data_IF_228428004743
#
_entry.id   IF_228428004743
#
_cell.length_a   1.000
_cell.length_b   1.000
_cell.length_c   1.000
_cell.angle_alpha   90.00
_cell.angle_beta   90.00
_cell.angle_gamma   90.00
#
_symmetry.space_group_name_H-M   'P 1'
#
loop_
_entity.id
_entity.type
_entity.pdbx_description
1 polymer ?
#
# COMPACT_ATOMS: atom_id res chain seq x y z
N UNK A 1 -15.94 0.36 -5.41
CA UNK A 1 -15.76 0.99 -4.37
C UNK A 1 -14.11 1.06 -4.08
N UNK A 2 -13.67 2.08 -4.08
CA UNK A 2 -12.22 2.47 -3.28
C UNK A 2 -11.85 2.73 -2.04
N UNK A 3 -10.85 1.75 -1.57
CA UNK A 3 -10.27 1.93 -0.17
C UNK A 3 -8.85 2.97 0.16
N UNK A 4 -8.88 3.49 0.86
CA UNK A 4 -8.15 4.62 1.45
C UNK A 4 -7.34 3.89 1.98
N UNK A 5 -5.61 3.32 2.00
CA UNK A 5 -5.02 3.17 3.28
C UNK A 5 -3.91 4.50 3.29
N UNK A 6 -3.95 4.71 4.35
CA UNK A 6 -2.77 5.80 4.87
C UNK A 6 -1.38 4.86 5.75
N UNK A 7 -0.60 5.10 5.37
CA UNK A 7 0.91 4.34 5.66
C UNK A 7 1.37 2.99 4.91
N UNK A 8 0.47 3.54 3.43
CA UNK A 8 0.22 2.07 2.52
C UNK A 8 1.84 1.60 2.40
N UNK A 9 2.71 2.08 2.09
CA UNK A 9 4.41 1.72 2.06
C UNK A 9 5.16 1.16 3.35
N UNK A 10 4.46 1.31 4.74
CA UNK A 10 5.06 1.03 5.63
C UNK A 10 5.22 0.03 5.41
N UNK A 11 5.88 -1.10 6.85
CA UNK A 11 6.00 -2.93 6.94
C UNK A 11 4.35 -3.00 6.77
N UNK A 12 3.40 -2.67 7.58
CA UNK A 12 2.28 -3.81 7.79
C UNK A 12 1.67 -2.74 6.52
N UNK A 13 1.81 -1.78 5.89
CA UNK A 13 0.26 -1.10 5.35
C UNK A 13 0.73 -1.64 3.93
N UNK A 14 1.90 -2.04 3.51
CA UNK A 14 2.73 -2.54 2.34
C UNK A 14 1.51 -3.75 1.91
N UNK A 15 2.04 -4.83 3.13
CA UNK A 15 1.01 -6.42 3.31
C UNK A 15 0.35 -5.84 3.25
N UNK A 16 -0.82 -5.29 3.79
CA UNK A 16 -2.36 -4.90 3.76
C UNK A 16 -2.47 -4.83 2.51
N UNK A 17 -1.94 -3.85 1.82
CA UNK A 17 -2.22 -3.39 0.20
C UNK A 17 -2.10 -3.94 -0.56
N UNK A 18 -1.02 -5.37 -0.48
CA UNK A 18 -1.11 -6.59 -1.45
C UNK A 18 -2.40 -7.26 -1.39
N UNK A 19 -2.85 -7.91 0.18
CA UNK A 19 -3.90 -8.39 0.23
C UNK A 19 -5.05 -7.85 0.02
N UNK A 20 -5.43 -6.75 0.08
CA UNK A 20 -6.68 -5.83 -1.03
C UNK A 20 -6.62 -6.24 -2.03
N UNK A 21 -5.51 -5.61 -2.90
CA UNK A 21 -5.33 -6.00 -4.81
C UNK A 21 -6.11 -7.40 -4.87
N UNK A 22 -4.89 -8.13 -4.69
CA UNK A 22 -5.11 -9.77 -4.28
C UNK A 22 -6.71 -10.24 -4.31
N UNK A 23 -7.18 -9.57 -3.44
CA UNK A 23 -8.97 -9.33 -3.27
C UNK A 23 -9.64 -8.56 -4.53
N UNK A 24 -9.20 -8.09 -4.77
CA UNK A 24 -9.81 -7.18 -6.05
C UNK A 24 -10.59 -5.98 -5.67
N UNK A 25 -9.85 -5.55 -4.84
CA UNK A 25 -10.12 -3.96 -4.31
C UNK A 25 -9.16 -3.17 -4.67
N UNK A 26 -10.07 -1.70 -5.36
CA UNK A 26 -9.62 -0.88 -6.09
C UNK A 26 -8.44 -0.06 -4.64
N UNK A 27 -7.66 0.06 -4.44
CA UNK A 27 -6.77 0.59 -3.18
C UNK A 27 -6.10 2.27 -4.08
N UNK A 28 -6.67 3.32 -2.94
CA UNK A 28 -5.75 4.72 -3.10
C UNK A 28 -4.80 4.41 -1.79
N UNK A 29 -3.08 4.64 -1.73
CA UNK A 29 -2.56 5.30 -0.78
C UNK A 29 -2.17 6.21 -0.40
N UNK A 30 -1.51 6.91 0.81
CA UNK A 30 -1.51 7.83 1.12
C UNK A 30 -0.33 7.54 2.11
N UNK A 31 0.82 8.20 2.01
CA UNK A 31 1.99 7.99 3.05
C UNK A 31 2.79 8.82 2.66
N UNK A 32 3.77 9.36 3.78
CA UNK A 32 4.42 10.24 3.97
C UNK A 32 5.53 10.35 3.90
N UNK A 33 6.14 9.28 3.74
CA UNK A 33 7.59 8.28 3.55
C UNK A 33 8.14 8.61 5.15
N UNK A 34 8.06 9.47 6.31
CA UNK A 34 8.92 9.07 7.43
C UNK A 34 9.09 8.05 7.96
N UNK A 35 8.92 6.74 7.99
CA UNK A 35 9.35 5.58 8.39
C UNK A 35 9.32 4.36 7.08
N UNK A 36 8.88 5.12 5.90
CA UNK A 36 8.54 3.94 4.80
C UNK A 36 9.32 4.54 3.73
N UNK A 37 9.68 3.72 2.58
CA UNK A 37 10.56 3.86 1.69
C UNK A 37 9.56 3.77 -0.01
N UNK A 38 9.78 4.74 -0.83
CA UNK A 38 9.19 4.50 -1.98
C UNK A 38 9.67 3.44 -2.85
N UNK A 39 10.44 2.60 -2.49
CA UNK A 39 10.81 1.17 -3.41
C UNK A 39 9.77 0.60 -3.35
N UNK A 40 9.01 0.57 -1.57
CA UNK A 40 7.97 -0.43 -1.73
C UNK A 40 7.08 -0.26 -2.40
N UNK A 41 6.77 0.91 -3.49
CA UNK A 41 6.06 0.70 -3.97
C UNK A 41 6.24 -0.32 -5.10
N UNK A 42 7.51 -0.31 -5.78
CA UNK A 42 7.69 -1.41 -6.59
C UNK A 42 7.52 -3.10 -6.23
N UNK A 43 7.73 -2.75 -5.29
CA UNK A 43 7.32 -4.71 -4.40
C UNK A 43 5.87 -4.22 -4.56
N UNK A 44 4.52 -3.51 -4.15
CA UNK A 44 3.76 -3.84 -4.29
C UNK A 44 3.10 -4.36 -5.79
N UNK A 45 3.69 -3.78 -6.70
CA UNK A 45 3.29 -3.62 -8.06
C UNK A 45 4.07 -5.13 -8.84
N UNK A 46 4.65 -5.50 -8.20
CA UNK A 46 5.87 -6.85 -8.96
C UNK A 46 4.82 -8.15 -8.92
#
# INVERSE_FOLDING_TARGET
MKLLVTGGLGYIGSHTVVSLLDAGYEVIIIDNLYNSHLSVLKMINN
#
